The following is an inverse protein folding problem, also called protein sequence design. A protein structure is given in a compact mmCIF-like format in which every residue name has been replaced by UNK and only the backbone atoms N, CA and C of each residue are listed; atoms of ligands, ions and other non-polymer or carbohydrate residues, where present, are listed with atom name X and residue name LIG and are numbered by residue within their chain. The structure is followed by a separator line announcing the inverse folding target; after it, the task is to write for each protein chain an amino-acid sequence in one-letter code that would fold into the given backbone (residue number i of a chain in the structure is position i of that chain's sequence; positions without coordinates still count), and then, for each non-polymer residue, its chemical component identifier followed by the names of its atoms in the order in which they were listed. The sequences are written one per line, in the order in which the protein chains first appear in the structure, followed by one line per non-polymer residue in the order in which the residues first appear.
data_IF_043796709699
#
_entry.id   IF_043796709699
#
_cell.length_a   1.000
_cell.length_b   1.000
_cell.length_c   1.000
_cell.angle_alpha   90.00
_cell.angle_beta   90.00
_cell.angle_gamma   90.00
#
_symmetry.space_group_name_H-M   'P 1'
#
loop_
_entity.id
_entity.type
_entity.pdbx_description
1 polymer ?
#
# COMPACT_ATOMS: atom_id res chain seq x y z
N UNK A 1 -14.41 -9.66 -3.02
CA UNK A 1 -13.62 -9.54 -4.05
C UNK A 1 -14.41 -8.39 -4.78
N UNK A 2 -15.47 -8.91 -5.61
CA UNK A 2 -16.35 -8.05 -6.56
C UNK A 2 -17.00 -6.83 -5.72
N UNK A 3 -17.44 -6.89 -4.63
CA UNK A 3 -17.53 -5.47 -3.65
C UNK A 3 -16.53 -4.65 -3.35
N UNK A 4 -15.37 -4.92 -3.61
CA UNK A 4 -13.90 -3.94 -3.37
C UNK A 4 -13.85 -3.54 -4.31
N UNK A 5 -13.52 -4.13 -5.63
CA UNK A 5 -13.89 -3.62 -6.54
C UNK A 5 -14.59 -2.53 -7.50
N UNK A 6 -16.10 -3.09 -7.02
CA UNK A 6 -17.73 -2.45 -7.26
C UNK A 6 -17.18 -0.97 -6.11
N UNK A 7 -16.62 -1.04 -5.25
CA UNK A 7 -16.82 0.43 -4.37
C UNK A 7 -15.28 1.24 -4.69
N UNK A 8 -14.41 0.73 -5.48
CA UNK A 8 -13.39 1.72 -5.67
C UNK A 8 -13.93 2.70 -6.75
N UNK A 9 -13.65 3.63 -6.11
CA UNK A 9 -13.96 4.78 -7.08
C UNK A 9 -15.11 5.33 -7.22
N UNK A 10 -15.73 4.98 -6.30
CA UNK A 10 -17.13 5.37 -5.64
C UNK A 10 -16.79 6.68 -4.45
N UNK A 11 -17.43 7.87 -4.84
CA UNK A 11 -17.51 9.20 -3.51
C UNK A 11 -18.54 8.61 -2.40
N UNK A 12 -17.99 8.60 -1.25
CA UNK A 12 -19.26 8.55 -0.13
C UNK A 12 -18.79 9.46 0.66
N UNK A 13 -19.91 10.14 0.95
CA UNK A 13 -19.53 11.21 2.28
C UNK A 13 -18.51 11.21 3.27
N UNK A 14 -17.60 11.67 3.38
CA UNK A 14 -16.46 11.40 4.80
C UNK A 14 -15.73 10.80 4.35
N UNK A 15 -15.54 9.89 3.31
CA UNK A 15 -14.10 8.91 2.73
C UNK A 15 -13.37 9.36 2.09
N UNK A 16 -12.21 9.31 1.63
CA UNK A 16 -11.68 9.65 0.34
C UNK A 16 -11.57 8.56 -0.56
N UNK A 17 -11.49 9.21 -1.94
CA UNK A 17 -11.42 7.78 -3.12
C UNK A 17 -10.70 7.02 -2.98
N UNK A 18 -10.82 5.57 -3.59
CA UNK A 18 -10.00 5.56 -3.98
C UNK A 18 -9.97 4.73 -5.04
N UNK A 19 -8.49 4.79 -5.61
CA UNK A 19 -8.33 4.91 -7.27
C UNK A 19 -7.87 3.35 -7.61
N UNK A 20 -8.65 3.23 -9.05
CA UNK A 20 -8.66 1.59 -9.43
C UNK A 20 -7.15 2.47 -10.43
N UNK A 21 -5.77 2.00 -10.33
CA UNK A 21 -5.15 2.06 -11.17
C UNK A 21 -4.88 1.45 -12.77
N UNK A 22 -5.59 1.61 -13.37
CA UNK A 22 -5.91 0.81 -14.90
C UNK A 22 -4.58 0.52 -15.94
N UNK A 23 -3.72 1.02 -15.60
CA UNK A 23 -2.62 0.92 -16.87
C UNK A 23 -1.25 -0.01 -15.94
N UNK A 24 -2.00 -1.19 -15.49
CA UNK A 24 -1.30 -2.15 -14.85
C UNK A 24 -1.91 -3.52 -15.00
N UNK A 25 -0.91 -4.20 -15.33
CA UNK A 25 -1.66 -5.93 -15.73
C UNK A 25 -1.89 -6.57 -14.39
N UNK A 26 -1.55 -5.97 -13.23
CA UNK A 26 -2.30 -6.40 -11.99
C UNK A 26 -3.25 -5.37 -11.67
N UNK A 27 -4.54 -5.94 -11.50
CA UNK A 27 -5.43 -5.15 -10.75
C UNK A 27 -5.15 -4.63 -9.53
N UNK A 28 -4.67 -2.98 -9.23
CA UNK A 28 -4.27 -2.89 -7.90
C UNK A 28 -5.31 -1.63 -7.54
N UNK A 29 -6.18 -1.52 -6.51
CA UNK A 29 -6.55 -0.92 -5.31
C UNK A 29 -5.96 -0.12 -4.94
N UNK A 30 -5.91 1.13 -4.84
CA UNK A 30 -4.88 2.41 -3.77
C UNK A 30 -6.17 2.83 -3.16
N UNK A 31 -6.62 3.22 -1.70
CA UNK A 31 -6.80 4.20 -1.03
C UNK A 31 -5.59 4.34 0.19
N UNK A 32 -6.22 5.82 0.49
CA UNK A 32 -5.36 6.18 1.76
C UNK A 32 -5.84 5.87 2.78
N UNK A 33 -4.86 6.02 3.91
CA UNK A 33 -5.41 5.37 5.46
C UNK A 33 -5.40 6.63 6.14
N UNK A 34 -5.29 7.96 5.84
CA UNK A 34 -5.30 9.66 6.31
C UNK A 34 -5.81 10.08 5.76
N UNK A 35 -6.41 11.44 6.49
CA UNK A 35 -7.30 11.59 5.82
C UNK A 35 -6.88 13.07 5.31
N UNK A 36 -7.07 13.29 4.07
CA UNK A 36 -6.47 14.28 2.91
C UNK A 36 -7.13 15.77 3.71
N UNK A 37 -5.95 16.70 3.77
CA UNK A 37 -6.17 17.91 4.76
C UNK A 37 -6.09 19.14 3.63
N UNK A 38 -4.80 18.77 2.91
CA UNK A 38 -4.47 19.80 2.11
C UNK A 38 -4.17 19.61 0.50
N UNK A 39 -3.94 20.21 -0.68
CA UNK A 39 -3.94 20.07 -2.05
C UNK A 39 -2.35 19.63 -1.78
N UNK A 40 -1.54 20.53 -1.25
CA UNK A 40 -0.27 19.46 -1.44
C UNK A 40 -0.03 18.16 -0.66
N UNK A 41 -0.89 17.66 0.45
CA UNK A 41 -1.00 16.42 1.07
C UNK A 41 -1.52 15.39 0.06
N UNK A 42 -2.29 16.03 -0.55
CA UNK A 42 -3.36 15.29 -1.70
C UNK A 42 -2.27 14.70 -2.83
N UNK A 43 -1.31 15.66 -3.15
CA UNK A 43 -0.69 15.39 -3.94
C UNK A 43 0.65 14.10 -3.96
N UNK A 44 1.10 13.99 -2.23
CA UNK A 44 1.62 13.73 -2.23
C UNK A 44 1.19 11.95 -2.12
N UNK A 45 0.07 12.25 -1.62
CA UNK A 45 -0.85 10.76 -1.88
C UNK A 45 -0.76 10.17 -3.63
N UNK A 46 -1.68 11.27 -3.85
CA UNK A 46 -2.14 10.40 -4.91
C UNK A 46 -1.20 10.57 -6.86
N UNK A 47 -0.29 11.14 -6.34
CA UNK A 47 0.53 11.78 -7.46
C UNK A 47 2.06 10.62 -6.82
N UNK A 48 2.55 11.30 -5.41
CA UNK A 48 4.44 10.47 -5.16
C UNK A 48 3.79 9.43 -4.39
N UNK A 49 3.07 9.45 -3.66
CA UNK A 49 2.57 7.31 -3.06
C UNK A 49 1.95 6.23 -3.84
N UNK A 50 0.88 6.57 -5.05
CA UNK A 50 0.83 6.23 -6.00
C UNK A 50 1.39 5.95 -7.12
N UNK A 51 2.53 6.92 -7.40
CA UNK A 51 3.56 6.47 -8.52
C UNK A 51 4.40 5.20 -8.02
N UNK A 52 4.82 5.47 -6.49
CA UNK A 52 5.44 4.65 -5.81
C UNK A 52 5.16 3.16 -5.60
N UNK A 53 3.78 3.14 -5.61
CA UNK A 53 3.08 2.01 -5.41
C UNK A 53 3.46 1.04 -6.86
N UNK A 54 3.03 1.42 -7.81
CA UNK A 54 2.81 1.40 -9.32
C UNK A 54 4.45 0.73 -9.80
N UNK A 55 5.84 1.92 -9.28
CA UNK A 55 6.88 1.36 -9.38
C UNK A 55 6.99 0.19 -8.54
N UNK A 56 6.46 -0.42 -7.47
CA UNK A 56 6.55 -1.21 -6.54
C UNK A 56 6.56 -2.59 -6.92
N UNK A 57 5.36 -2.76 -8.41
CA UNK A 57 4.83 -3.79 -8.64
C UNK A 57 5.45 -4.12 -10.30
N UNK A 58 5.55 -3.08 -10.68
CA UNK A 58 6.20 -3.57 -11.86
C UNK A 58 7.70 -3.77 -11.68
N UNK A 59 8.55 -3.20 -10.50
CA UNK A 59 9.83 -4.10 -10.50
C UNK A 59 9.39 -5.13 -9.59
N UNK A 60 8.03 -5.75 -8.97
CA UNK A 60 8.23 -6.81 -8.20
C UNK A 60 7.75 -8.23 -9.38
N UNK A 61 7.20 -7.55 -10.57
CA UNK A 61 7.13 -8.57 -11.53
C UNK A 61 8.66 -8.72 -12.26
N UNK A 62 9.21 -7.53 -12.73
CA UNK A 62 10.72 -7.74 -13.43
C UNK A 62 11.22 -8.48 -13.00
N UNK A 63 11.47 -8.31 -11.10
CA UNK A 63 12.34 -9.18 -10.30
C UNK A 63 11.88 -10.77 -9.99
N UNK A 64 11.04 -11.31 -10.79
CA UNK A 64 10.15 -12.67 -11.40
C UNK A 64 9.57 -13.29 -9.70
N UNK A 65 8.99 -12.35 -9.11
CA UNK A 65 8.42 -12.18 -7.47
C UNK A 65 7.14 -12.68 -7.61
N UNK A 66 6.49 -12.46 -8.66
CA UNK A 66 5.30 -12.40 -9.02
C UNK A 66 5.40 -12.85 -10.37
N UNK A 67 4.93 -14.20 -10.69
CA UNK A 67 4.63 -14.83 -12.07
C UNK A 67 3.84 -13.80 -12.81
N UNK A 68 4.50 -13.73 -13.94
CA UNK A 68 3.60 -13.40 -15.13
C UNK A 68 2.73 -14.03 -15.41
N UNK A 69 2.12 -14.83 -15.32
CA UNK A 69 1.10 -15.77 -15.30
C UNK A 69 0.29 -16.01 -14.86
N UNK A 70 0.20 -15.15 -13.25
CA UNK A 70 -0.67 -15.04 -12.25
C UNK A 70 -1.01 -13.74 -12.48
N UNK A 71 -0.54 -12.95 -13.08
CA UNK A 71 -0.50 -11.67 -12.42
C UNK A 71 -2.15 -11.13 -13.49
N UNK A 72 -2.80 -11.44 -14.11
CA UNK A 72 -4.07 -11.06 -14.69
C UNK A 72 -4.95 -11.84 -13.21
N UNK A 73 -5.02 -12.94 -12.57
CA UNK A 73 -5.97 -13.18 -11.89
C UNK A 73 -5.70 -12.70 -10.48
N UNK A 74 -4.38 -11.80 -10.44
CA UNK A 74 -4.24 -11.40 -8.92
C UNK A 74 -5.14 -9.83 -8.87
N UNK A 75 -5.26 -9.80 -7.40
CA UNK A 75 -5.65 -8.51 -7.01
C UNK A 75 -4.60 -7.71 -6.50
N UNK A 76 -4.48 -6.48 -6.24
CA UNK A 76 -3.57 -6.12 -5.00
C UNK A 76 -4.61 -5.07 -4.45
N UNK A 77 -4.61 -5.09 -2.75
CA UNK A 77 -5.39 -3.92 -2.07
C UNK A 77 -4.39 -3.46 -1.42
N UNK A 78 -3.90 -1.83 -1.74
CA UNK A 78 -3.02 -1.21 -1.24
C UNK A 78 -3.57 -0.07 -0.19
N UNK A 79 -3.41 0.12 0.61
CA UNK A 79 -3.58 0.88 1.92
C UNK A 79 -2.62 1.60 2.14
N UNK A 80 -2.22 2.84 1.35
CA UNK A 80 -1.07 3.84 2.02
C UNK A 80 -0.90 5.07 2.81
N UNK A 81 0.21 4.65 4.14
CA UNK A 81 -0.02 5.75 4.79
C UNK A 81 0.85 7.12 4.04
N UNK A 82 0.25 8.61 4.27
CA UNK A 82 1.27 9.47 4.13
C UNK A 82 0.47 10.38 5.35
N UNK A 83 1.82 10.84 5.77
CA UNK A 83 1.81 11.88 6.96
C UNK A 83 1.30 13.34 6.76
N UNK A 84 -0.02 13.73 7.32
CA UNK A 84 -0.49 15.01 6.20
C UNK A 84 0.72 16.20 6.30
N UNK A 85 1.68 16.23 7.35
CA UNK A 85 3.09 17.07 7.41
C UNK A 85 3.94 16.46 6.27
N UNK A 86 4.25 15.57 5.80
CA UNK A 86 4.93 14.48 4.55
C UNK A 86 4.83 16.14 3.90
N UNK A 87 6.32 17.10 3.18
CA UNK A 87 6.51 17.39 2.40
C UNK A 87 7.93 16.95 1.75
N UNK A 88 8.35 15.90 1.50
CA UNK A 88 9.61 15.96 1.17
C UNK A 88 9.06 14.55 0.23
N UNK A 89 9.04 14.59 -0.98
CA UNK A 89 8.51 13.71 -2.17
C UNK A 89 8.97 12.36 -2.36
N UNK A 90 10.70 12.30 -2.40
CA UNK A 90 11.49 11.75 -2.96
C UNK A 90 11.62 10.69 -1.65
N UNK A 91 11.48 11.01 -0.21
CA UNK A 91 11.15 10.02 0.88
C UNK A 91 10.29 9.60 1.04
N UNK A 92 8.65 9.71 0.67
CA UNK A 92 7.36 9.45 0.27
C UNK A 92 7.65 8.33 -0.60
N UNK A 93 7.74 8.74 -1.90
CA UNK A 93 7.98 7.78 -3.01
C UNK A 93 8.65 6.44 -2.45
N UNK A 94 10.19 6.37 -1.99
CA UNK A 94 11.29 5.60 -1.50
C UNK A 94 10.27 4.61 -0.94
N UNK A 95 10.05 5.20 0.65
CA UNK A 95 9.14 4.62 1.86
C UNK A 95 8.58 3.96 1.63
N UNK A 96 7.26 4.11 0.64
CA UNK A 96 5.80 3.29 0.12
C UNK A 96 6.38 2.26 -1.02
N UNK A 97 7.47 2.75 -1.80
CA UNK A 97 8.20 1.60 -2.82
C UNK A 97 8.70 0.80 -2.01
N UNK A 98 9.37 0.80 -0.80
CA UNK A 98 10.13 -0.81 -0.06
C UNK A 98 9.08 -1.41 0.43
N UNK A 99 8.19 -0.25 1.65
CA UNK A 99 7.34 -0.91 2.28
C UNK A 99 6.44 -1.84 1.27
N UNK A 100 5.41 -1.12 0.01
CA UNK A 100 4.75 -2.15 -0.62
C UNK A 100 5.63 -3.48 -1.37
N UNK A 101 6.67 -3.13 -1.49
CA UNK A 101 7.80 -4.39 -2.27
C UNK A 101 8.13 -5.53 -1.05
N UNK A 102 8.09 -4.88 0.40
CA UNK A 102 8.21 -5.50 1.23
C UNK A 102 7.05 -6.72 1.53
N UNK A 103 5.80 -5.72 1.79
CA UNK A 103 4.55 -6.18 1.98
C UNK A 103 4.06 -8.00 1.17
N UNK A 104 4.10 -7.07 -0.07
CA UNK A 104 4.10 -8.33 -1.37
C UNK A 104 4.70 -9.90 -1.31
N UNK A 105 6.61 -9.46 -0.23
CA UNK A 105 7.10 -10.68 -0.38
C UNK A 105 6.37 -11.61 0.88
N UNK A 106 6.01 -10.41 1.56
CA UNK A 106 6.18 -11.33 3.50
C UNK A 106 4.43 -11.95 2.98
N UNK A 107 3.56 -11.23 2.19
CA UNK A 107 2.06 -11.94 1.44
C UNK A 107 2.43 -13.34 0.66
N UNK A 108 3.49 -13.10 -0.29
CA UNK A 108 3.73 -14.41 -0.70
C UNK A 108 4.51 -15.60 0.03
N UNK A 109 5.39 -15.18 0.87
CA UNK A 109 5.98 -16.40 1.80
C UNK A 109 5.47 -16.66 2.97
N UNK A 110 4.17 -15.90 3.18
CA UNK A 110 3.24 -16.41 4.21
C UNK A 110 3.97 -15.94 5.59
N UNK A 111 4.25 -15.02 5.79
CA UNK A 111 5.60 -14.74 6.89
C UNK A 111 4.25 -14.02 7.89
N UNK A 112 4.40 -13.89 9.37
CA UNK A 112 4.02 -13.46 10.06
C UNK A 112 3.12 -14.80 10.86
N UNK A 113 2.78 -16.02 10.93
CA UNK A 113 2.61 -17.10 11.11
C UNK A 113 2.28 -16.52 12.62
N UNK A 114 1.39 -17.53 13.42
CA UNK A 114 0.54 -17.55 15.06
C UNK A 114 2.23 -17.67 15.81
N UNK A 115 3.11 -18.77 15.87
CA UNK A 115 3.94 -19.17 16.08
C UNK A 115 5.26 -17.72 16.01
N UNK A 116 5.46 -17.33 14.83
CA UNK A 116 6.23 -16.11 14.63
C UNK A 116 6.12 -14.85 15.64
N UNK A 117 4.34 -14.79 15.19
CA UNK A 117 4.14 -13.70 16.30
C UNK A 117 3.96 -13.80 17.69
N UNK A 118 4.22 -15.09 18.18
CA UNK A 118 3.95 -15.45 19.75
C UNK A 118 5.44 -14.55 19.82
N UNK A 119 6.66 -15.67 18.99
CA UNK A 119 7.94 -15.79 19.41
C UNK A 119 8.68 -14.56 20.06
N UNK A 120 8.00 -13.41 18.71
CA UNK A 120 8.13 -12.04 18.67
C UNK A 120 7.58 -10.74 19.58
N UNK A 121 6.65 -11.21 20.56
CA UNK A 121 5.55 -10.44 21.14
C UNK A 121 6.65 -9.71 22.51
N UNK A 122 7.36 -10.49 22.96
CA UNK A 122 7.75 -9.97 23.87
C UNK A 122 9.54 -8.72 23.81
N UNK A 123 9.95 -8.90 22.37
CA UNK A 123 10.45 -8.41 22.15
C UNK A 123 10.40 -7.00 21.11
N UNK A 124 9.00 -7.05 20.46
CA UNK A 124 8.67 -6.15 19.83
C UNK A 124 7.79 -5.46 20.94
N UNK A 125 8.87 -3.89 20.03
CA UNK A 125 7.82 -2.54 20.48
C UNK A 125 7.63 -1.43 19.89
N UNK A 126 6.24 -1.38 19.94
CA UNK A 126 5.50 -0.50 19.69
C UNK A 126 5.88 0.85 19.92
N UNK A 127 5.70 1.52 18.80
CA UNK A 127 6.56 3.63 18.75
C UNK A 127 5.43 4.00 19.26
N UNK A 128 4.00 3.63 20.31
CA UNK A 128 3.04 4.39 20.47
C UNK A 128 2.93 3.44 21.59
N UNK A 129 2.92 2.17 22.56
CA UNK A 129 2.36 1.85 23.22
C UNK A 129 3.14 2.47 24.75
N UNK A 130 3.90 3.29 25.00
CA UNK A 130 4.94 3.54 25.89
C UNK A 130 4.84 4.87 26.04
N UNK A 131 4.00 5.69 25.41
CA UNK A 131 3.87 7.28 25.67
C UNK A 131 2.15 7.24 25.75
N UNK A 132 1.83 6.63 26.85
CA UNK A 132 0.55 6.86 27.44
C UNK A 132 0.64 6.76 29.26
#
# INVERSE_FOLDING_TARGET
MSEALDRAGKIDEGVHPSNLIKDLELTTVFAPTVTITSEGHKTMVYEVAQKAVVDAVRRTITDRILPEELVPDLVLAVNAFVHPSAVNPKRVHINNFIAVRHAIRRALEGRQSTEEIISRKESARHPFAYNQ
#
